data_IF_426592881028
#
_entry.id   IF_426592881028
#
_cell.length_a   1.000
_cell.length_b   1.000
_cell.length_c   1.000
_cell.angle_alpha   90.00
_cell.angle_beta   90.00
_cell.angle_gamma   90.00
#
_symmetry.space_group_name_H-M   'P 1'
#
loop_
_entity.id
_entity.type
_entity.pdbx_description
1 polymer ?
#
# COMPACT_ATOMS: atom_id res chain seq x y z
N UNK A 1 55.74 -9.60 6.65
CA UNK A 1 54.85 -8.20 5.99
C UNK A 1 53.74 -8.62 5.07
N UNK A 2 52.87 -7.95 5.83
CA UNK A 2 50.76 -8.41 5.48
C UNK A 2 50.98 -8.20 4.06
N UNK A 3 50.34 -9.45 3.61
CA UNK A 3 50.44 -10.05 2.07
C UNK A 3 49.17 -8.36 1.60
N UNK A 4 50.15 -8.13 0.38
CA UNK A 4 48.74 -7.04 -0.40
C UNK A 4 47.36 -6.88 -0.35
N UNK A 5 47.05 -8.55 -0.37
CA UNK A 5 45.24 -9.16 -0.49
C UNK A 5 44.93 -8.50 0.97
N UNK A 6 45.15 -8.41 2.45
CA UNK A 6 45.01 -8.29 3.29
C UNK A 6 44.99 -6.77 3.44
N UNK A 7 45.80 -5.64 2.94
CA UNK A 7 45.50 -4.01 2.50
C UNK A 7 44.22 -3.74 1.75
N UNK A 8 44.12 -5.06 1.28
CA UNK A 8 42.40 -4.66 0.15
C UNK A 8 41.42 -4.88 0.77
N UNK A 9 41.58 -6.50 1.44
CA UNK A 9 39.88 -6.82 1.65
C UNK A 9 39.76 -5.68 3.23
N UNK A 10 41.06 -5.45 3.85
CA UNK A 10 40.11 -4.60 5.22
C UNK A 10 39.09 -3.32 5.12
N UNK A 11 39.80 -2.70 3.80
CA UNK A 11 39.17 -1.30 3.54
C UNK A 11 37.43 -1.63 3.20
N UNK A 12 37.88 -2.52 2.31
CA UNK A 12 36.67 -2.77 1.14
C UNK A 12 35.48 -3.54 2.54
N UNK A 13 35.78 -4.78 3.80
CA UNK A 13 34.98 -4.90 4.35
C UNK A 13 34.38 -4.10 5.50
N UNK A 14 35.22 -2.80 5.61
CA UNK A 14 34.68 -1.98 6.16
C UNK A 14 33.93 -1.02 5.55
N UNK A 15 33.94 -0.56 4.67
CA UNK A 15 33.26 0.46 3.85
C UNK A 15 31.88 -0.85 3.14
N UNK A 16 31.68 -2.27 3.44
CA UNK A 16 30.51 -2.99 3.46
C UNK A 16 29.79 -2.81 4.35
N UNK A 17 30.83 -3.17 5.44
CA UNK A 17 29.57 -3.32 6.97
C UNK A 17 29.47 -1.82 7.73
N UNK A 18 29.52 -0.64 6.72
CA UNK A 18 28.88 0.75 6.74
C UNK A 18 27.64 0.93 6.32
N UNK A 19 27.66 -0.07 5.02
CA UNK A 19 26.66 0.27 3.90
C UNK A 19 25.58 -0.91 3.84
N UNK A 20 26.17 -2.14 4.42
CA UNK A 20 24.92 -3.46 5.06
C UNK A 20 24.62 -2.96 5.77
N UNK A 21 24.48 -2.28 6.97
CA UNK A 21 23.01 -2.23 8.03
C UNK A 21 21.61 -1.46 7.59
N UNK A 22 21.82 -0.53 6.79
CA UNK A 22 20.98 -0.09 6.07
C UNK A 22 20.41 -0.46 4.93
N UNK A 23 20.80 -1.20 3.65
CA UNK A 23 20.30 -1.85 2.81
C UNK A 23 19.64 -3.24 3.29
N UNK A 24 20.78 -4.25 4.37
CA UNK A 24 20.08 -5.32 5.05
C UNK A 24 19.00 -4.82 5.60
N UNK A 25 19.08 -4.18 6.53
CA UNK A 25 17.84 -3.37 7.10
C UNK A 25 16.58 -3.21 6.38
N UNK A 26 16.89 -2.62 5.47
CA UNK A 26 15.59 -2.46 4.12
C UNK A 26 14.70 -3.57 3.34
N UNK A 27 15.68 -4.28 2.96
CA UNK A 27 15.63 -5.68 2.57
C UNK A 27 15.24 -6.42 3.58
N UNK A 28 15.11 -6.73 4.52
CA UNK A 28 14.95 -7.23 5.55
C UNK A 28 13.38 -7.06 6.04
N UNK A 29 13.63 -5.67 6.18
CA UNK A 29 11.85 -4.87 6.33
C UNK A 29 10.82 -5.06 4.94
N UNK A 30 11.75 -4.94 3.84
CA UNK A 30 11.17 -5.15 2.88
C UNK A 30 10.52 -6.76 2.86
N UNK A 31 11.00 -7.91 2.89
CA UNK A 31 10.76 -9.00 3.05
C UNK A 31 10.44 -9.65 4.00
N UNK A 32 10.26 -9.31 5.46
CA UNK A 32 9.10 -9.50 6.57
C UNK A 32 7.85 -8.84 6.40
N UNK A 33 8.19 -7.40 6.60
CA UNK A 33 7.23 -6.45 7.10
C UNK A 33 6.07 -5.92 6.15
N UNK A 34 6.68 -6.01 4.58
CA UNK A 34 5.59 -5.70 3.32
C UNK A 34 5.03 -6.90 3.32
N UNK A 35 3.50 -6.71 3.95
CA UNK A 35 2.78 -7.92 2.71
C UNK A 35 2.93 -8.36 1.16
N UNK A 36 3.22 -9.31 1.26
CA UNK A 36 3.62 -9.21 -0.83
C UNK A 36 2.01 -8.72 -1.67
N UNK A 37 1.79 -7.96 -1.98
CA UNK A 37 1.39 -6.93 -2.44
C UNK A 37 0.96 -8.20 -3.72
N UNK A 38 -0.35 -8.68 -3.45
CA UNK A 38 -1.56 -9.14 -4.69
C UNK A 38 -0.93 -7.93 -5.91
N UNK A 39 -0.83 -8.42 -7.22
CA UNK A 39 -0.52 -7.38 -8.06
C UNK A 39 -2.09 -7.18 -8.54
N UNK A 40 -2.46 -5.94 -7.86
CA UNK A 40 -3.78 -5.26 -8.25
C UNK A 40 -4.29 -6.26 -9.61
N UNK A 41 -5.33 -7.31 -9.79
CA UNK A 41 -5.78 -7.82 -11.02
C UNK A 41 -6.73 -6.66 -11.78
N UNK A 42 -6.14 -5.49 -12.44
CA UNK A 42 -6.81 -5.29 -13.04
C UNK A 42 -8.15 -4.76 -13.64
N UNK A 43 -7.78 -5.95 -14.13
CA UNK A 43 -8.94 -6.38 -14.95
C UNK A 43 -10.20 -7.10 -14.22
N UNK A 44 -10.00 -7.79 -12.73
CA UNK A 44 -10.94 -8.21 -12.34
C UNK A 44 -11.68 -7.30 -10.96
N UNK A 45 -10.93 -6.41 -10.53
CA UNK A 45 -11.29 -5.41 -9.51
C UNK A 45 -11.53 -4.40 -9.94
N UNK A 46 -10.95 -3.88 -11.11
CA UNK A 46 -11.64 -2.71 -12.41
C UNK A 46 -12.89 -2.69 -12.56
N UNK A 47 -13.40 -4.27 -12.85
CA UNK A 47 -14.97 -4.63 -13.13
C UNK A 47 -15.77 -4.52 -12.47
N UNK A 48 -15.48 -5.01 -11.25
CA UNK A 48 -15.84 -5.35 -9.94
C UNK A 48 -16.92 -3.94 -9.48
N UNK A 49 -15.28 -2.88 -9.47
CA UNK A 49 -15.16 -1.22 -8.94
C UNK A 49 -16.33 -0.60 -9.89
N UNK A 50 -15.98 -0.99 -11.04
CA UNK A 50 -17.06 -0.57 -12.50
C UNK A 50 -18.43 -0.89 -12.00
N UNK A 51 -18.76 -1.96 -11.83
CA UNK A 51 -20.01 -2.37 -11.85
C UNK A 51 -20.85 -1.94 -10.11
N UNK A 52 -19.73 -2.33 -9.29
CA UNK A 52 -20.16 -1.25 -8.21
C UNK A 52 -20.20 0.34 -8.42
N UNK A 53 -19.63 1.16 -8.91
CA UNK A 53 -19.84 2.39 -9.21
C UNK A 53 -21.04 2.82 -10.00
N UNK A 54 -21.62 1.74 -10.91
CA UNK A 54 -22.84 2.21 -11.20
C UNK A 54 -24.32 2.02 -10.22
N UNK A 55 -23.50 0.68 -9.44
CA UNK A 55 -25.39 0.60 -8.42
C UNK A 55 -24.76 1.76 -7.46
N UNK A 56 -24.22 3.07 -6.83
CA UNK A 56 -23.64 3.62 -6.63
C UNK A 56 -23.77 4.75 -6.90
N UNK A 57 -24.24 5.40 -8.27
CA UNK A 57 -24.98 6.08 -9.35
C UNK A 57 -26.13 7.04 -8.66
N UNK A 58 -26.95 6.29 -7.96
CA UNK A 58 -28.02 7.49 -7.47
C UNK A 58 -27.65 7.32 -6.66
N UNK A 59 -26.67 7.15 -5.62
CA UNK A 59 -26.64 7.26 -4.11
C UNK A 59 -25.95 8.72 -4.21
N UNK A 60 -26.28 9.43 -3.10
CA UNK A 60 -25.44 10.83 -2.56
C UNK A 60 -24.16 10.44 -1.54
N UNK A 61 -23.14 10.70 -1.60
CA UNK A 61 -21.65 10.40 -1.42
C UNK A 61 -22.22 11.86 0.20
N UNK A 62 -21.75 11.01 1.04
CA UNK A 62 -21.36 11.79 2.08
C UNK A 62 -20.53 11.88 2.97
N UNK A 63 -19.62 12.76 3.84
CA UNK A 63 -18.47 12.63 4.23
C UNK A 63 -18.62 12.55 6.06
N UNK A 64 -18.66 11.91 6.89
CA UNK A 64 -18.93 11.85 7.94
C UNK A 64 -17.60 12.14 8.75
N UNK A 65 -17.37 13.58 9.57
CA UNK A 65 -15.86 13.47 10.12
C UNK A 65 -15.81 13.31 11.90
N UNK A 66 -14.81 12.41 11.98
CA UNK A 66 -15.48 12.13 13.37
C UNK A 66 -13.96 12.45 14.03
N UNK A 67 -13.48 12.70 15.39
CA UNK A 67 -12.35 12.93 15.82
C UNK A 67 -11.18 12.19 15.76
N UNK A 68 -11.10 10.81 15.40
CA UNK A 68 -10.28 9.77 14.98
C UNK A 68 -10.46 9.89 13.03
N UNK A 69 -11.19 10.30 12.49
CA UNK A 69 -10.94 10.56 11.28
C UNK A 69 -12.05 10.33 10.31
N UNK A 70 -12.41 10.27 9.27
CA UNK A 70 -13.52 10.67 8.29
C UNK A 70 -14.14 9.30 7.73
N UNK A 71 -14.95 9.28 7.61
CA UNK A 71 -16.25 7.93 6.65
C UNK A 71 -16.65 8.15 5.75
N UNK A 72 -16.38 7.60 4.76
CA UNK A 72 -17.39 7.86 3.18
C UNK A 72 -18.62 7.24 3.58
N UNK A 73 -19.87 7.62 3.23
CA UNK A 73 -21.30 6.87 3.39
C UNK A 73 -21.71 7.58 2.25
N UNK A 74 -22.86 6.88 1.73
CA UNK A 74 -23.36 6.80 0.62
C UNK A 74 -25.54 6.78 1.10
N UNK A 75 -25.93 7.54 0.99
CA UNK A 75 -27.51 7.81 1.25
C UNK A 75 -28.15 7.45 -0.35
N UNK A 76 -28.96 6.94 -0.20
CA UNK A 76 -30.20 6.05 -1.60
C UNK A 76 -31.39 6.64 -0.53
N UNK A 77 -31.64 7.36 -1.47
CA UNK A 77 -33.24 7.87 -1.22
C UNK A 77 -34.19 6.71 -1.82
N UNK A 78 -34.90 6.25 -0.66
CA UNK A 78 -36.34 5.43 -1.92
C UNK A 78 -36.87 6.31 -3.01
N UNK A 79 -37.41 5.51 -3.84
CA UNK A 79 -38.08 6.29 -5.01
C UNK A 79 -39.91 6.43 -3.93
N UNK A 80 -40.13 7.79 -4.06
CA UNK A 80 -41.31 8.33 -3.24
C UNK A 80 -42.74 7.70 -3.92
N UNK A 81 -42.57 6.57 -2.84
CA UNK A 81 -44.13 5.74 -3.02
C UNK A 81 -45.03 7.18 -3.35
N UNK A 82 -46.14 7.23 -4.77
CA UNK A 82 -46.94 8.01 -4.79
C UNK A 82 -47.89 7.27 -3.87
N UNK A 83 -48.40 7.79 -2.85
CA UNK A 83 -48.85 7.79 -1.93
C UNK A 83 -50.17 8.27 -2.90
N UNK A 84 -51.40 6.97 -3.29
CA UNK A 84 -52.58 7.11 -4.06
C UNK A 84 -53.24 7.98 -3.17
#
# INVERSE_FOLDING_TARGET
MPSAALRVIRPLVRIGSFIAPRTAGRAAFKLFCTPPRRPASESRSGKAIAAARARFAPAIRQAVSYPCGTVSTYLFEPEPRLQA
#
